data_IF_356393450600
#
_entry.id   IF_356393450600
#
_cell.length_a   1.000
_cell.length_b   1.000
_cell.length_c   1.000
_cell.angle_alpha   90.00
_cell.angle_beta   90.00
_cell.angle_gamma   90.00
#
_symmetry.space_group_name_H-M   'P 1'
#
loop_
_entity.id
_entity.type
_entity.pdbx_description
1 polymer ?
#
# COMPACT_ATOMS: atom_id res chain seq x y z
N UNK A 1 13.09 -4.15 17.17
CA UNK A 1 12.31 -3.41 16.86
C UNK A 1 11.72 -4.17 15.55
N UNK A 2 10.12 -3.88 15.90
CA UNK A 2 9.44 -4.40 14.93
C UNK A 2 9.61 -3.88 13.57
N UNK A 3 9.42 -4.18 12.78
CA UNK A 3 9.33 -3.39 11.37
C UNK A 3 8.29 -3.83 10.40
N UNK A 4 7.66 -3.58 9.40
CA UNK A 4 6.64 -3.73 8.77
C UNK A 4 7.16 -3.53 7.33
N UNK A 5 6.69 -4.33 6.55
CA UNK A 5 6.54 -3.66 4.99
C UNK A 5 4.67 -3.18 4.82
N UNK A 6 4.07 -2.10 4.46
CA UNK A 6 2.82 -2.15 3.72
C UNK A 6 2.87 -1.75 2.11
N UNK A 7 1.89 -2.87 1.76
CA UNK A 7 2.14 -2.61 0.25
C UNK A 7 0.51 -2.67 0.09
N UNK A 8 0.70 -0.62 -0.59
CA UNK A 8 -0.58 -0.25 -0.82
C UNK A 8 -1.73 -0.50 -2.16
N UNK A 9 -1.99 -1.06 -2.26
CA UNK A 9 -3.09 -1.40 -3.14
C UNK A 9 -2.87 -2.10 -4.74
N UNK A 10 -1.53 -2.57 -4.39
CA UNK A 10 -1.23 -3.92 -5.78
C UNK A 10 -2.24 -4.70 -5.91
N UNK A 11 -3.49 -3.97 -6.51
CA UNK A 11 -4.51 -4.96 -7.02
C UNK A 11 -4.59 -4.84 -8.15
N UNK A 12 -5.64 -5.97 -9.23
CA UNK A 12 -5.81 -6.41 -10.08
C UNK A 12 -6.35 -4.99 -11.34
N UNK A 13 -7.44 -4.58 -10.35
CA UNK A 13 -8.10 -3.03 -11.02
C UNK A 13 -7.31 -2.23 -11.01
N UNK A 14 -6.02 -1.81 -10.44
CA UNK A 14 -5.33 -0.79 -10.59
C UNK A 14 -3.84 -1.10 -11.39
N UNK A 15 -3.43 -2.47 -11.30
CA UNK A 15 -2.13 -2.42 -12.09
C UNK A 15 -2.29 -3.54 -13.43
N UNK A 16 -3.18 -4.12 -13.72
CA UNK A 16 -3.65 -5.32 -14.68
C UNK A 16 -4.07 -4.03 -16.19
N UNK A 17 -3.95 -4.17 -16.89
CA UNK A 17 -4.01 -3.28 -18.34
C UNK A 17 -5.82 -3.30 -18.13
N UNK A 18 -6.20 -4.54 -17.78
CA UNK A 18 -8.20 -4.94 -18.12
C UNK A 18 -8.61 -4.39 -17.18
N UNK A 19 -7.71 -3.98 -15.32
CA UNK A 19 -8.39 -3.40 -14.52
C UNK A 19 -9.02 -2.01 -15.02
N UNK A 20 -10.30 -2.23 -13.88
CA UNK A 20 -11.18 -1.22 -13.95
C UNK A 20 -10.84 0.64 -13.71
N UNK A 21 -9.34 0.61 -13.34
CA UNK A 21 -8.83 1.80 -12.62
C UNK A 21 -7.14 1.57 -12.93
N UNK A 22 -7.07 1.30 -14.23
CA UNK A 22 -5.32 1.26 -14.44
C UNK A 22 -4.54 2.20 -14.08
N UNK A 23 -3.90 2.09 -13.85
CA UNK A 23 -2.34 3.35 -12.86
C UNK A 23 -1.17 2.87 -13.94
N UNK A 24 -1.37 2.71 -14.85
CA UNK A 24 -0.85 2.89 -15.98
C UNK A 24 0.62 1.45 -15.58
N UNK A 25 1.87 1.74 -17.14
CA UNK A 25 2.85 1.27 -16.76
C UNK A 25 3.90 1.19 -16.10
N UNK A 26 3.92 2.24 -15.45
CA UNK A 26 5.23 2.48 -13.91
C UNK A 26 4.63 1.90 -13.15
N UNK A 27 3.53 1.67 -12.53
CA UNK A 27 2.62 0.81 -11.35
C UNK A 27 3.19 -0.50 -11.83
N UNK A 28 2.90 -1.12 -12.69
CA UNK A 28 3.35 -2.62 -13.39
C UNK A 28 4.74 -2.70 -13.37
N UNK A 29 5.45 -1.74 -13.26
CA UNK A 29 7.11 -1.67 -13.45
C UNK A 29 7.61 -1.89 -12.09
N UNK A 30 6.69 -1.39 -11.18
CA UNK A 30 7.43 -1.28 -9.52
C UNK A 30 7.12 -2.97 -9.33
N UNK A 31 6.50 -3.93 -9.95
CA UNK A 31 6.39 -5.13 -8.95
C UNK A 31 7.26 -5.70 -8.61
N UNK A 32 8.43 -5.92 -9.63
CA UNK A 32 9.90 -6.72 -9.27
C UNK A 32 10.45 -6.27 -8.15
N UNK A 33 11.01 -4.82 -7.78
CA UNK A 33 11.07 -4.10 -6.85
C UNK A 33 10.46 -4.49 -5.32
N UNK A 34 9.04 -4.13 -5.79
CA UNK A 34 8.44 -4.57 -3.95
C UNK A 34 8.20 -5.61 -3.63
N UNK A 35 8.50 -6.47 -5.01
CA UNK A 35 8.74 -7.98 -4.72
C UNK A 35 9.94 -8.57 -3.74
N UNK A 36 11.20 -7.96 -4.26
CA UNK A 36 12.76 -7.93 -3.60
C UNK A 36 12.56 -7.68 -2.42
N UNK A 37 11.38 -6.27 -2.00
CA UNK A 37 11.21 -5.86 -0.92
C UNK A 37 10.36 -6.50 0.63
N UNK A 38 9.55 -7.13 -0.25
CA UNK A 38 8.65 -8.53 0.36
C UNK A 38 9.42 -9.58 0.76
N UNK A 39 10.29 -10.15 0.07
CA UNK A 39 11.24 -10.63 0.40
C UNK A 39 12.31 -10.46 1.28
N UNK A 40 12.63 -9.35 1.29
CA UNK A 40 13.56 -8.85 2.58
C UNK A 40 13.21 -8.53 3.46
N UNK A 41 12.44 -8.46 3.71
CA UNK A 41 11.38 -7.90 4.75
C UNK A 41 10.89 -9.31 5.59
N UNK A 42 10.38 -9.84 4.98
CA UNK A 42 10.59 -11.28 5.43
C UNK A 42 11.58 -11.59 5.98
N UNK A 43 12.84 -12.21 5.49
CA UNK A 43 14.07 -12.59 5.58
C UNK A 43 14.86 -11.81 6.97
N UNK A 44 14.60 -10.34 6.85
CA UNK A 44 14.63 -10.10 8.29
C UNK A 44 13.69 -9.89 9.35
N UNK A 45 13.05 -10.58 9.49
CA UNK A 45 11.73 -11.02 10.12
C UNK A 45 10.73 -9.52 10.49
N UNK A 46 10.48 -8.59 9.42
CA UNK A 46 9.16 -8.05 9.41
C UNK A 46 8.43 -8.40 8.58
N UNK A 47 7.17 -8.16 9.61
CA UNK A 47 5.93 -8.42 8.94
C UNK A 47 5.60 -7.65 7.79
N UNK A 48 4.75 -7.86 6.70
CA UNK A 48 3.97 -8.01 5.55
C UNK A 48 2.73 -7.39 5.68
N UNK A 49 2.24 -6.09 5.23
CA UNK A 49 0.71 -5.95 5.59
C UNK A 49 0.29 -5.19 4.03
N UNK A 50 -0.77 -5.85 3.39
CA UNK A 50 -1.09 -5.90 2.11
C UNK A 50 -2.30 -5.06 2.12
N UNK A 51 -2.47 -3.38 2.07
CA UNK A 51 -4.05 -2.59 2.32
C UNK A 51 -4.49 -2.65 1.11
N UNK A 52 -5.49 -2.74 0.92
CA UNK A 52 -6.29 -3.37 -0.09
C UNK A 52 -7.57 -2.69 0.34
N UNK A 53 -8.14 -1.67 -1.19
CA UNK A 53 -9.33 -1.26 -1.55
C UNK A 53 -9.99 -2.38 -1.60
N UNK A 54 -11.67 -2.45 -1.17
CA UNK A 54 -12.77 -3.31 -0.73
C UNK A 54 -14.08 -3.02 -0.82
N UNK A 55 -14.88 -2.42 -1.82
CA UNK A 55 -15.87 -1.11 -1.83
C UNK A 55 -16.83 -2.23 -2.31
N UNK A 56 -18.42 -1.59 -1.48
CA UNK A 56 -19.53 -2.43 -2.07
C UNK A 56 -19.80 -1.47 -3.28
N UNK A 57 -20.79 -2.65 -4.25
CA UNK A 57 -21.46 -2.32 -5.49
C UNK A 57 -21.64 -0.92 -5.97
N UNK A 58 -22.31 -0.42 -4.48
CA UNK A 58 -22.98 1.21 -4.63
C UNK A 58 -22.00 1.69 -3.72
N UNK A 59 -20.86 2.31 -3.69
CA UNK A 59 -19.92 2.93 -2.86
C UNK A 59 -19.99 4.31 -3.38
N UNK A 60 -20.05 5.21 -2.25
CA UNK A 60 -19.91 6.63 -2.62
C UNK A 60 -18.96 7.23 -3.66
N UNK A 61 -17.81 6.61 -3.40
CA UNK A 61 -16.76 6.72 -3.89
C UNK A 61 -16.82 6.81 -5.70
N UNK A 62 -17.68 6.10 -6.40
CA UNK A 62 -17.96 5.99 -7.40
C UNK A 62 -19.02 6.95 -7.87
N UNK A 63 -19.37 7.86 -7.26
CA UNK A 63 -19.43 9.35 -7.89
C UNK A 63 -18.93 10.41 -8.28
N UNK A 64 -17.65 9.21 -8.02
CA UNK A 64 -16.06 10.48 -8.63
C UNK A 64 -15.03 9.07 -9.41
N UNK A 65 -14.94 7.98 -9.37
CA UNK A 65 -13.97 6.79 -9.88
C UNK A 65 -15.12 5.94 -10.07
N UNK A 66 -14.73 5.44 -11.45
CA UNK A 66 -15.36 4.47 -12.31
C UNK A 66 -15.67 3.12 -11.25
N UNK A 67 -16.53 2.41 -10.59
CA UNK A 67 -16.52 1.53 -10.07
C UNK A 67 -15.24 0.41 -10.36
N UNK A 68 -14.40 0.09 -9.19
CA UNK A 68 -12.77 -0.44 -8.64
C UNK A 68 -13.48 -1.21 -7.82
N UNK A 69 -12.42 -2.23 -7.62
CA UNK A 69 -11.61 -2.98 -6.42
C UNK A 69 -13.09 -3.45 -5.45
N UNK A 70 -14.44 -4.03 -6.05
CA UNK A 70 -15.42 -4.25 -5.73
C UNK A 70 -15.40 -5.84 -5.10
N UNK A 71 -15.84 -5.48 -3.80
CA UNK A 71 -15.59 -6.52 -2.71
C UNK A 71 -15.96 -8.18 -3.39
N UNK A 72 -14.84 -9.16 -3.58
CA UNK A 72 -15.37 -10.47 -3.92
C UNK A 72 -15.07 -10.33 -5.79
N UNK A 73 -14.79 -9.47 -6.39
CA UNK A 73 -14.40 -9.40 -7.78
C UNK A 73 -12.79 -9.69 -7.90
N UNK A 74 -12.54 -10.26 -8.97
CA UNK A 74 -11.13 -10.00 -9.23
C UNK A 74 -10.30 -9.19 -9.38
N UNK A 75 -10.84 -7.83 -9.54
CA UNK A 75 -10.44 -6.57 -9.54
C UNK A 75 -9.45 -6.31 -7.81
N UNK A 76 -10.42 -6.55 -7.10
CA UNK A 76 -10.06 -6.34 -5.78
C UNK A 76 -8.93 -7.62 -5.16
N UNK A 77 -8.79 -7.93 -5.88
CA UNK A 77 -7.62 -9.64 -6.06
C UNK A 77 -5.65 -8.78 -5.60
N UNK A 78 -5.42 -9.15 -4.85
CA UNK A 78 -4.33 -8.72 -4.79
C UNK A 78 -3.18 -9.38 -6.01
N UNK A 79 -2.66 -8.53 -6.73
CA UNK A 79 -2.16 -9.01 -8.37
C UNK A 79 -1.34 -10.45 -7.86
N UNK A 80 -1.27 -11.12 -8.66
CA UNK A 80 -0.60 -12.37 -8.90
C UNK A 80 1.02 -12.68 -8.40
N UNK A 81 1.39 -11.89 -8.83
CA UNK A 81 2.92 -11.68 -8.61
C UNK A 81 3.50 -11.25 -7.27
N UNK A 82 2.25 -10.60 -6.57
CA UNK A 82 2.17 -9.96 -5.11
C UNK A 82 1.18 -10.93 -4.27
N UNK A 83 1.26 -12.11 -4.90
CA UNK A 83 -0.37 -12.77 -3.66
C UNK A 83 0.43 -12.98 -2.31
N UNK A 84 0.05 -12.53 -1.49
CA UNK A 84 -0.23 -12.91 -0.17
C UNK A 84 -0.23 -14.15 0.68
N UNK A 85 0.76 -14.61 1.44
CA UNK A 85 1.14 -15.77 1.82
C UNK A 85 0.03 -16.16 3.33
N UNK A 86 -0.60 -16.61 2.78
CA UNK A 86 -1.56 -17.27 4.17
C UNK A 86 -1.04 -17.93 5.61
N UNK A 87 -1.48 -17.82 6.27
CA UNK A 87 -1.11 -18.44 7.58
C UNK A 87 -0.58 -19.58 7.71
N UNK A 88 0.62 -19.82 8.35
CA UNK A 88 1.57 -21.04 7.97
C UNK A 88 2.28 -21.24 9.10
N UNK A 89 3.11 -22.34 8.88
CA UNK A 89 4.15 -22.74 10.54
C UNK A 89 5.46 -21.65 10.78
N UNK A 90 5.50 -20.01 9.70
CA UNK A 90 6.32 -19.40 9.83
C UNK A 90 5.57 -18.00 10.20
N UNK A 91 4.26 -17.74 10.61
CA UNK A 91 3.55 -16.84 10.62
C UNK A 91 3.32 -16.24 8.65
N UNK A 92 2.14 -15.65 8.83
CA UNK A 92 1.48 -15.50 7.51
C UNK A 92 1.48 -13.64 7.01
N UNK A 93 1.07 -12.93 5.99
CA UNK A 93 1.06 -11.50 5.83
C UNK A 93 -0.52 -11.47 6.15
N UNK A 94 -0.25 -10.15 6.68
CA UNK A 94 -1.86 -9.51 7.16
C UNK A 94 -2.61 -8.94 5.90
N UNK A 95 -3.63 -8.84 5.73
CA UNK A 95 -4.46 -8.29 4.97
C UNK A 95 -5.22 -7.67 5.54
N UNK A 96 -4.97 -6.48 5.13
CA UNK A 96 -6.10 -5.14 5.68
C UNK A 96 -6.89 -4.48 4.44
N UNK A 97 -8.54 -4.43 4.89
CA UNK A 97 -9.19 -4.26 3.59
C UNK A 97 -9.56 -2.40 3.94
N UNK A 98 -10.03 -1.87 3.21
CA UNK A 98 -10.46 -0.05 3.67
C UNK A 98 -10.97 -0.23 2.35
N UNK A 99 -11.75 1.01 2.99
CA UNK A 99 -12.64 1.74 1.66
C UNK A 99 -13.01 3.10 1.48
N UNK A 100 -11.67 3.82 2.31
CA UNK A 100 -11.54 4.94 1.60
C UNK A 100 -9.44 5.05 1.25
N UNK A 101 -8.99 6.59 1.15
CA UNK A 101 -7.95 6.30 0.99
C UNK A 101 -6.98 6.29 2.22
N UNK A 102 -6.70 6.73 3.07
CA UNK A 102 -6.21 6.47 4.69
C UNK A 102 -6.19 5.00 4.66
N UNK A 103 -4.94 4.03 5.06
CA UNK A 103 -5.10 2.75 5.38
C UNK A 103 -5.62 2.33 6.96
N UNK A 104 -5.54 3.21 7.74
CA UNK A 104 -6.03 3.19 8.96
C UNK A 104 -7.77 3.54 9.60
N UNK A 105 -8.30 3.87 8.09
CA UNK A 105 -9.86 4.26 8.18
C UNK A 105 -11.02 3.24 8.21
N UNK A 106 -11.45 2.93 9.63
CA UNK A 106 -12.40 1.69 10.27
C UNK A 106 -11.17 0.59 9.62
N UNK A 107 -10.45 0.19 10.12
CA UNK A 107 -9.60 -0.74 9.47
C UNK A 107 -8.56 -1.50 10.87
N UNK A 108 -8.35 -2.64 10.91
CA UNK A 108 -7.29 -2.98 11.96
C UNK A 108 -6.29 -3.01 11.69
N UNK A 109 -5.54 -2.00 11.01
CA UNK A 109 -4.07 -1.59 10.62
C UNK A 109 -3.21 -1.34 12.41
N UNK A 110 -4.09 -0.62 12.92
CA UNK A 110 -3.71 -0.10 14.21
C UNK A 110 -3.05 -1.03 14.89
N UNK A 111 -4.01 -1.82 15.73
CA UNK A 111 -4.17 -2.85 16.25
C UNK A 111 -2.89 -4.32 15.57
N UNK A 112 -2.79 -4.46 14.19
CA UNK A 112 -1.37 -5.29 13.86
C UNK A 112 -0.56 -4.81 14.29
N UNK A 113 -0.18 -3.10 13.71
CA UNK A 113 1.29 -2.58 13.82
C UNK A 113 1.49 -2.71 15.32
N UNK A 114 0.46 -2.45 16.14
CA UNK A 114 1.09 -2.32 18.05
C UNK A 114 1.32 -3.70 18.21
N UNK A 115 0.23 -4.72 18.20
CA UNK A 115 0.30 -6.46 18.49
C UNK A 115 1.63 -7.07 17.77
N UNK A 116 1.96 -6.14 16.64
CA UNK A 116 3.75 -6.75 16.22
C UNK A 116 5.20 -6.03 16.77
N UNK A 117 4.79 -5.02 18.06
CA UNK A 117 5.37 -4.07 18.36
C UNK A 117 6.49 -3.32 17.42
N UNK A 118 5.41 -2.71 15.86
CA UNK A 118 6.06 -2.08 15.15
C UNK A 118 6.49 -0.79 15.24
N UNK A 119 7.83 -0.34 14.81
CA UNK A 119 8.46 1.22 15.32
C UNK A 119 8.67 1.61 14.05
N UNK A 120 8.62 0.84 12.78
CA UNK A 120 9.56 1.29 11.64
C UNK A 120 8.44 0.80 10.30
N UNK A 121 7.69 2.13 9.53
CA UNK A 121 6.80 0.88 8.90
C UNK A 121 7.68 1.18 6.95
N UNK A 122 7.47 0.98 6.54
CA UNK A 122 8.13 0.64 5.20
C UNK A 122 6.61 1.36 4.11
N UNK A 123 7.01 1.62 3.18
CA UNK A 123 5.84 2.11 2.32
C UNK A 123 6.30 1.69 0.48
N UNK A 124 5.33 1.11 0.13
CA UNK A 124 5.19 1.13 -1.05
C UNK A 124 3.50 1.20 -2.03
N UNK A 125 3.28 0.70 -3.55
CA UNK A 125 2.18 0.91 -3.46
C UNK A 125 1.57 2.11 -4.19
N UNK A 126 0.51 1.79 -4.70
CA UNK A 126 -0.44 3.05 -5.69
C UNK A 126 -1.56 3.62 -5.15
N UNK A 127 -2.20 4.57 -4.96
CA UNK A 127 -1.69 5.56 -6.06
C UNK A 127 -0.98 6.29 -4.72
N UNK A 128 0.96 7.66 -5.20
CA UNK A 128 1.77 7.98 -4.64
C UNK A 128 0.53 9.12 -3.63
N UNK A 129 -0.03 9.84 -4.77
CA UNK A 129 -0.39 11.20 -4.20
C UNK A 129 -2.10 10.74 -3.40
N UNK A 130 -2.12 9.87 -3.58
CA UNK A 130 -3.93 9.48 -2.66
C UNK A 130 -3.91 8.43 -1.77
N UNK A 131 -3.82 7.24 -1.87
CA UNK A 131 -4.10 5.99 -1.09
C UNK A 131 -2.62 6.16 -0.22
N UNK A 132 -1.75 6.05 -0.72
CA UNK A 132 0.04 5.96 0.07
C UNK A 132 0.44 7.15 0.73
N UNK A 133 -0.02 8.01 0.05
CA UNK A 133 0.21 10.05 0.89
C UNK A 133 -0.47 9.79 1.94
N UNK A 134 -2.11 9.35 1.75
CA UNK A 134 -3.26 9.21 3.20
C UNK A 134 -2.63 8.37 3.96
N UNK A 135 -1.95 7.10 4.12
CA UNK A 135 -1.29 6.10 5.06
C UNK A 135 -0.34 6.84 5.48
N UNK A 136 0.74 7.54 4.46
CA UNK A 136 2.05 7.81 5.54
C UNK A 136 1.70 9.09 6.33
N UNK A 137 0.40 9.87 6.40
CA UNK A 137 0.27 10.98 7.00
C UNK A 137 -0.61 10.53 8.43
N UNK A 138 -1.26 8.97 8.15
CA UNK A 138 -1.97 7.98 9.63
C UNK A 138 -0.84 7.70 10.11
N UNK A 139 0.34 7.30 10.02
CA UNK A 139 1.73 6.55 10.33
C UNK A 139 2.41 7.49 11.05
N UNK A 140 2.69 9.00 10.31
CA UNK A 140 3.11 9.81 10.98
C UNK A 140 2.28 10.70 11.98
N UNK A 141 1.26 10.75 11.99
CA UNK A 141 0.27 11.57 13.00
C UNK A 141 0.32 10.09 14.15
N UNK A 142 1.12 9.21 14.26
CA UNK A 142 0.92 8.08 15.44
C UNK A 142 2.54 7.71 15.46
N UNK A 143 3.57 8.75 15.33
CA UNK A 143 4.75 9.16 15.45
C UNK A 143 5.71 7.57 15.05
N UNK A 144 4.93 6.91 13.92
CA UNK A 144 6.10 5.79 13.09
C UNK A 144 7.08 6.34 12.62
N UNK A 145 8.08 5.40 12.30
CA UNK A 145 9.52 5.82 12.06
C UNK A 145 8.98 5.58 10.13
N UNK A 146 9.20 5.69 9.28
CA UNK A 146 8.55 5.75 7.93
C UNK A 146 9.84 6.17 6.92
N UNK A 147 9.55 4.73 6.01
CA UNK A 147 10.09 4.55 5.23
C UNK A 147 9.35 4.66 3.68
N UNK A 148 9.83 5.51 2.69
CA UNK A 148 8.89 5.06 1.51
C UNK A 148 9.77 5.21 0.51
N UNK A 149 9.74 3.72 -0.15
CA UNK A 149 10.42 3.62 -1.59
C UNK A 149 10.42 4.34 -2.39
N UNK A 150 10.96 5.05 -3.50
CA UNK A 150 10.70 5.74 -4.44
C UNK A 150 10.22 5.04 -5.62
N UNK A 151 10.85 3.72 -5.67
CA UNK A 151 11.01 2.60 -7.00
C UNK A 151 9.62 1.69 -6.95
N UNK A 152 9.49 1.97 -5.77
CA UNK A 152 8.40 0.94 -4.92
C UNK A 152 6.57 1.65 -4.97
N UNK A 153 6.73 3.09 -5.45
CA UNK A 153 5.20 3.60 -5.13
C UNK A 153 5.23 4.04 -6.83
N UNK A 154 3.87 4.62 -7.14
CA UNK A 154 3.79 4.93 -8.72
C UNK A 154 2.42 5.96 -8.75
N UNK A 155 2.46 6.84 -9.36
CA UNK A 155 1.25 7.65 -9.63
C UNK A 155 1.24 7.95 -11.18
N UNK A 156 -0.19 8.36 -11.56
CA UNK A 156 -0.59 8.29 -12.74
C UNK A 156 0.20 9.89 -13.51
N UNK A 157 0.49 10.80 -12.36
CA UNK A 157 0.62 12.04 -12.86
C UNK A 157 2.29 12.12 -12.17
N UNK A 158 3.33 12.37 -12.82
CA UNK A 158 4.64 12.28 -12.43
C UNK A 158 4.49 14.11 -11.65
N UNK A 159 3.91 14.94 -11.82
CA UNK A 159 4.36 16.16 -10.82
C UNK A 159 3.49 16.17 -9.77
N UNK A 160 2.06 15.38 -9.48
CA UNK A 160 1.82 14.65 -8.34
C UNK A 160 2.42 14.03 -7.44
N UNK A 161 3.18 12.45 -8.24
CA UNK A 161 4.29 11.87 -7.45
C UNK A 161 5.32 13.06 -7.18
N UNK A 162 6.06 13.79 -7.19
CA UNK A 162 6.90 13.92 -6.70
C UNK A 162 6.26 15.07 -5.76
N UNK A 163 5.62 16.19 -5.77
CA UNK A 163 4.73 16.66 -5.49
C UNK A 163 4.49 15.75 -3.64
N UNK A 164 3.93 14.99 -3.80
CA UNK A 164 3.50 13.81 -2.48
C UNK A 164 4.84 13.27 -2.11
N UNK A 165 5.29 12.84 -2.97
CA UNK A 165 7.50 12.38 -2.13
C UNK A 165 7.76 13.65 -1.14
N UNK A 166 7.37 14.80 -1.79
CA UNK A 166 8.24 16.01 -0.95
C UNK A 166 7.80 16.39 0.14
N UNK A 167 6.22 16.25 0.02
CA UNK A 167 5.38 16.37 1.13
C UNK A 167 5.94 15.66 2.09
N UNK A 168 5.30 14.25 1.42
CA UNK A 168 5.61 13.57 2.88
C UNK A 168 7.01 13.18 3.66
N UNK A 169 8.27 13.72 2.90
CA UNK A 169 9.21 13.93 3.14
C UNK A 169 9.43 15.58 3.84
N UNK A 170 9.14 16.28 3.83
CA UNK A 170 8.65 18.11 4.31
C UNK A 170 7.89 17.96 5.42
N UNK A 171 6.69 17.04 5.79
CA UNK A 171 5.35 17.80 6.75
C UNK A 171 5.41 16.27 7.44
N UNK A 172 5.42 15.51 6.66
CA UNK A 172 5.44 13.95 7.43
C UNK A 172 6.68 13.36 8.04
N UNK A 173 7.78 13.87 7.96
CA UNK A 173 9.44 13.70 8.20
C UNK A 173 9.84 11.71 7.79
N UNK A 174 9.02 11.44 6.74
CA UNK A 174 9.65 10.08 6.00
C UNK A 174 10.73 10.36 5.41
N UNK A 175 11.56 9.22 5.31
CA UNK A 175 12.50 8.89 4.64
C UNK A 175 12.31 8.37 3.11
N UNK A 176 12.66 9.30 2.20
CA UNK A 176 12.26 9.14 1.10
C UNK A 176 13.72 8.14 0.08
N UNK A 177 13.30 6.86 -0.02
CA UNK A 177 14.32 5.70 -0.43
C UNK A 177 14.05 5.80 -1.77
N UNK A 178 15.51 5.94 -2.56
CA UNK A 178 15.53 6.66 -4.17
C UNK A 178 16.55 5.26 -4.58
N UNK A 179 17.11 4.35 -3.85
CA UNK A 179 18.28 2.80 -3.84
C UNK A 179 17.66 2.04 -4.34
#
# INVERSE_FOLDING_TARGET
MGSALIVVDMLNDFIDEKGALFYGSRAKKAIPYIRSLVDRYRRDGGIIIYVCDSHSKDDREFSRFSPHCVKGTWGAEVMPALKPVGPGSGGGDFVVRKTRYPAFYKTDLEDILEDNAVVEAGIVGVCTSICVMDTVGGLANRDYEIRVYERGVADLDRKMERFSLERMRRIYGAAIISL
#
